data_IF_867398652042
#
_entry.id   IF_867398652042
#
_cell.length_a   1.000
_cell.length_b   1.000
_cell.length_c   1.000
_cell.angle_alpha   90.00
_cell.angle_beta   90.00
_cell.angle_gamma   90.00
#
_symmetry.space_group_name_H-M   'P 1'
#
loop_
_entity.id
_entity.type
_entity.pdbx_description
1 polymer ?
#
# COMPACT_ATOMS: atom_id res chain seq x y z
N UNK A 1 -24.63 29.19 -17.90
CA UNK A 1 -23.37 28.82 -18.70
C UNK A 1 -23.31 27.44 -17.85
N UNK A 2 -22.81 26.69 -18.52
CA UNK A 2 -22.32 25.36 -18.86
C UNK A 2 -20.94 25.66 -18.29
N UNK A 3 -20.32 25.23 -17.17
CA UNK A 3 -18.45 25.09 -17.26
C UNK A 3 -18.11 24.29 -18.08
N UNK A 4 -17.46 23.99 -19.26
CA UNK A 4 -16.67 23.48 -19.34
C UNK A 4 -15.38 23.27 -18.96
N UNK A 5 -14.93 22.17 -18.27
CA UNK A 5 -13.80 21.91 -17.48
C UNK A 5 -13.04 21.82 -18.43
N UNK A 6 -12.28 22.20 -19.30
CA UNK A 6 -11.00 21.87 -20.16
C UNK A 6 -10.36 21.29 -19.13
N UNK A 7 -9.82 20.05 -19.27
CA UNK A 7 -8.72 19.46 -19.02
C UNK A 7 -7.41 19.70 -19.95
N UNK A 8 -6.47 20.89 -19.92
CA UNK A 8 -5.85 21.11 -20.83
C UNK A 8 -4.40 20.08 -20.51
N UNK A 9 -4.36 18.87 -21.17
CA UNK A 9 -3.16 18.49 -21.17
C UNK A 9 -1.78 19.16 -21.33
N UNK A 10 -1.62 18.96 -20.70
CA UNK A 10 0.58 19.94 -20.83
C UNK A 10 0.54 19.01 -22.06
N UNK A 11 1.31 20.76 -22.97
CA UNK A 11 1.66 20.04 -23.84
C UNK A 11 3.29 20.09 -23.77
N UNK A 12 4.21 19.08 -24.58
CA UNK A 12 5.22 19.09 -24.32
C UNK A 12 6.51 18.86 -25.44
N UNK A 13 7.88 18.42 -25.04
CA UNK A 13 8.23 18.54 -26.79
C UNK A 13 8.54 19.51 -27.55
N UNK A 14 8.70 18.99 -28.88
CA UNK A 14 9.11 19.59 -30.21
C UNK A 14 7.63 20.78 -30.30
N UNK A 15 6.67 19.87 -30.04
CA UNK A 15 5.04 20.97 -30.24
C UNK A 15 4.96 22.02 -29.37
N UNK A 16 5.78 21.98 -28.19
CA UNK A 16 5.60 22.89 -26.85
C UNK A 16 7.01 23.37 -27.12
N UNK A 17 7.76 24.26 -27.98
CA UNK A 17 9.44 24.60 -27.89
C UNK A 17 9.87 24.20 -27.42
N UNK A 18 10.07 22.52 -26.78
CA UNK A 18 11.15 21.82 -26.10
C UNK A 18 11.17 21.90 -24.45
N UNK A 19 9.65 22.65 -23.99
CA UNK A 19 9.18 22.10 -22.81
C UNK A 19 9.24 20.29 -22.13
N UNK A 20 9.65 20.20 -20.64
CA UNK A 20 9.95 19.08 -20.26
C UNK A 20 8.33 19.25 -19.85
N UNK A 21 7.92 17.47 -19.75
CA UNK A 21 6.82 17.33 -19.03
C UNK A 21 7.23 18.07 -17.12
N UNK A 22 6.29 18.57 -16.22
CA UNK A 22 6.23 18.92 -14.84
C UNK A 22 6.20 17.40 -14.24
N UNK A 23 6.31 17.08 -13.38
CA UNK A 23 6.60 15.64 -12.22
C UNK A 23 7.19 14.50 -12.70
N UNK A 24 8.38 15.11 -13.79
CA UNK A 24 8.67 13.39 -14.47
C UNK A 24 8.50 12.86 -15.63
N UNK A 25 6.81 13.14 -15.87
CA UNK A 25 5.92 12.69 -17.17
C UNK A 25 6.58 12.43 -18.49
N UNK A 26 6.28 11.30 -18.97
CA UNK A 26 7.11 11.14 -20.39
C UNK A 26 6.37 12.35 -21.67
N UNK A 27 7.18 12.63 -22.39
CA UNK A 27 6.61 13.15 -23.41
C UNK A 27 6.66 12.90 -24.48
N UNK A 28 5.23 12.27 -24.95
CA UNK A 28 4.89 11.04 -26.14
C UNK A 28 5.79 12.21 -27.28
N UNK A 29 5.36 11.06 -28.02
CA UNK A 29 5.81 11.51 -29.90
C UNK A 29 4.93 12.80 -30.45
N UNK A 30 3.23 12.73 -29.64
CA UNK A 30 2.30 13.75 -29.91
C UNK A 30 2.67 14.92 -29.24
N UNK A 31 3.60 15.16 -28.34
CA UNK A 31 3.74 16.02 -27.84
C UNK A 31 2.46 16.42 -26.23
N UNK A 32 2.16 15.41 -25.78
CA UNK A 32 1.63 15.39 -24.29
C UNK A 32 2.17 14.54 -23.14
N UNK A 33 1.68 14.99 -22.12
CA UNK A 33 2.77 14.63 -20.92
C UNK A 33 1.69 13.26 -20.53
N UNK A 34 2.11 12.18 -19.71
CA UNK A 34 2.01 10.97 -19.22
C UNK A 34 2.85 10.18 -18.88
N UNK A 35 2.44 8.95 -18.42
CA UNK A 35 2.98 8.02 -17.72
C UNK A 35 2.77 6.53 -17.77
N UNK A 36 2.23 6.78 -18.76
CA UNK A 36 1.73 5.31 -19.31
C UNK A 36 2.81 4.53 -20.86
N UNK A 37 2.56 3.24 -21.06
CA UNK A 37 3.59 3.08 -22.33
C UNK A 37 3.39 3.93 -23.69
N UNK A 38 2.29 4.33 -24.50
CA UNK A 38 2.08 5.48 -25.49
C UNK A 38 3.25 6.47 -25.24
N UNK A 39 3.07 7.22 -23.75
CA UNK A 39 3.86 8.47 -23.90
C UNK A 39 5.74 8.13 -23.83
N UNK A 40 5.93 6.94 -22.86
CA UNK A 40 7.18 6.62 -22.39
C UNK A 40 7.75 5.99 -23.00
N UNK A 41 7.15 4.61 -24.17
CA UNK A 41 8.08 3.85 -24.83
C UNK A 41 8.92 4.11 -26.29
N UNK A 42 9.53 3.32 -26.03
CA UNK A 42 11.04 4.07 -27.51
C UNK A 42 10.50 3.28 -29.02
N UNK A 43 10.29 3.30 -29.84
CA UNK A 43 10.89 4.86 -30.62
C UNK A 43 9.33 6.09 -30.34
N UNK A 44 9.32 7.44 -29.72
CA UNK A 44 8.24 7.91 -30.04
C UNK A 44 8.53 8.86 -28.84
N UNK A 45 9.26 8.57 -27.69
CA UNK A 45 8.55 9.68 -26.61
C UNK A 45 10.00 10.31 -27.09
N UNK A 46 9.69 11.49 -26.61
CA UNK A 46 10.44 13.00 -27.17
C UNK A 46 11.37 13.68 -25.63
N UNK A 47 11.08 12.91 -24.34
CA UNK A 47 11.83 13.54 -23.44
C UNK A 47 11.33 12.99 -22.61
N UNK A 48 12.00 12.84 -20.70
CA UNK A 48 11.80 11.76 -19.42
C UNK A 48 11.35 10.45 -19.70
N UNK A 49 11.48 9.24 -21.12
CA UNK A 49 11.15 8.66 -21.36
C UNK A 49 11.67 7.37 -20.77
N UNK A 50 12.09 7.39 -19.82
CA UNK A 50 12.56 6.81 -18.43
C UNK A 50 12.12 7.69 -17.34
N UNK A 51 10.67 7.74 -17.05
CA UNK A 51 9.86 8.47 -16.21
C UNK A 51 10.97 7.97 -14.91
N UNK A 52 11.06 9.20 -13.59
CA UNK A 52 11.04 8.90 -12.63
C UNK A 52 10.34 7.13 -12.33
N UNK A 53 10.83 6.14 -12.04
CA UNK A 53 9.63 5.52 -11.23
C UNK A 53 9.41 6.02 -9.92
N UNK A 54 7.87 5.32 -9.83
CA UNK A 54 6.56 6.16 -9.32
C UNK A 54 7.40 6.90 -7.92
N UNK A 55 7.58 8.27 -7.91
CA UNK A 55 8.10 9.04 -6.98
C UNK A 55 7.37 8.14 -5.94
N UNK A 56 7.90 7.55 -4.68
CA UNK A 56 7.62 6.82 -3.57
C UNK A 56 6.85 7.81 -2.39
N UNK A 57 5.80 7.73 -3.17
CA UNK A 57 4.57 8.92 -1.84
C UNK A 57 4.39 7.86 -0.89
N UNK A 58 4.75 6.47 -0.54
CA UNK A 58 4.34 5.92 0.31
C UNK A 58 2.77 5.26 -0.17
N UNK A 59 2.09 5.78 -1.36
CA UNK A 59 1.09 5.27 -1.66
C UNK A 59 1.21 4.06 -2.65
N UNK A 60 0.49 3.09 -1.32
CA UNK A 60 0.71 1.48 -1.75
C UNK A 60 -0.29 1.18 -2.78
N UNK A 61 -1.96 2.00 -3.28
CA UNK A 61 -2.62 2.42 -3.40
C UNK A 61 -2.92 1.51 -5.38
N UNK A 62 -1.74 1.84 -5.66
CA UNK A 62 -1.50 1.06 -7.06
C UNK A 62 -1.08 -0.71 -7.11
N UNK A 63 -0.63 -1.13 -6.14
CA UNK A 63 -0.48 -2.49 -5.49
C UNK A 63 -1.36 -3.24 -5.18
N UNK A 64 -2.16 -2.54 -3.78
CA UNK A 64 -3.12 -3.19 -3.30
C UNK A 64 -4.30 -2.62 -2.98
N UNK A 65 -5.60 -2.61 -4.06
CA UNK A 65 -6.74 -1.46 -3.94
C UNK A 65 -7.37 -2.21 -2.46
N UNK A 66 -8.08 -1.52 -2.11
CA UNK A 66 -9.22 -2.02 -0.83
C UNK A 66 -9.99 -3.19 -0.77
N UNK A 67 -10.25 -3.27 -2.17
CA UNK A 67 -10.85 -4.62 -2.34
C UNK A 67 -10.10 -5.89 -2.18
N UNK A 68 -8.98 -5.84 -2.88
CA UNK A 68 -8.00 -6.95 -2.77
C UNK A 68 -7.34 -7.13 -1.04
N UNK A 69 -7.40 -6.20 -0.26
CA UNK A 69 -7.46 -5.74 1.40
C UNK A 69 -8.13 -6.07 2.02
N UNK A 70 -9.56 -6.01 1.56
CA UNK A 70 -11.02 -6.82 2.09
C UNK A 70 -11.16 -8.43 1.38
N UNK A 71 -10.63 -8.67 0.32
CA UNK A 71 -10.45 -10.35 -0.17
C UNK A 71 -9.26 -10.87 0.38
N UNK A 72 -8.54 -10.25 0.59
CA UNK A 72 -7.51 -10.84 1.64
C UNK A 72 -7.89 -11.35 3.03
N UNK A 73 -8.71 -10.06 3.56
CA UNK A 73 -8.84 -10.30 4.91
C UNK A 73 -10.34 -10.17 5.50
N UNK A 74 -11.00 -11.33 4.72
CA UNK A 74 -12.53 -11.49 4.38
C UNK A 74 -13.55 -11.62 5.68
N UNK A 75 -12.79 -12.18 6.72
CA UNK A 75 -13.72 -12.58 7.90
C UNK A 75 -13.06 -11.81 9.19
N UNK A 76 -11.91 -10.82 8.84
CA UNK A 76 -11.11 -10.08 10.05
C UNK A 76 -12.79 -9.03 10.40
N UNK A 77 -14.09 -8.84 10.28
CA UNK A 77 -14.90 -8.19 10.42
C UNK A 77 -16.42 -9.15 10.67
N UNK A 78 -16.20 -10.28 11.08
CA UNK A 78 -16.73 -11.29 11.84
C UNK A 78 -17.07 -11.24 12.76
N UNK A 79 -18.73 -11.49 13.42
CA UNK A 79 -19.30 -11.27 14.74
C UNK A 79 -17.86 -11.88 15.89
N UNK A 80 -17.70 -12.95 15.48
CA UNK A 80 -16.75 -13.64 15.85
C UNK A 80 -15.29 -13.18 16.67
N UNK A 81 -15.16 -12.45 15.59
CA UNK A 81 -13.64 -11.59 16.00
C UNK A 81 -13.82 -10.50 17.26
N UNK A 82 -12.87 -10.36 18.07
CA UNK A 82 -12.87 -9.54 18.74
C UNK A 82 -11.90 -8.29 18.38
N UNK A 83 -11.41 -7.92 17.63
CA UNK A 83 -10.56 -6.91 16.45
C UNK A 83 -11.47 -6.32 15.49
N UNK A 84 -12.98 -7.09 15.14
CA UNK A 84 -14.11 -6.08 14.12
C UNK A 84 -14.47 -4.80 14.43
N UNK A 85 -13.80 -4.08 13.16
CA UNK A 85 -14.16 -3.19 12.60
C UNK A 85 -12.54 -2.27 13.02
N UNK A 86 -11.30 -2.53 13.60
CA UNK A 86 -10.57 -2.16 13.86
C UNK A 86 -9.23 -2.18 12.68
N UNK A 87 -8.97 -2.87 12.26
CA UNK A 87 -7.97 -3.18 10.91
C UNK A 87 -9.08 -2.56 9.60
N UNK A 88 -8.49 -1.25 9.47
CA UNK A 88 -9.44 -0.68 8.07
C UNK A 88 -8.21 -0.08 7.25
N UNK A 89 -8.82 -0.20 5.83
CA UNK A 89 -7.76 -0.01 4.31
C UNK A 89 -7.09 1.14 5.11
N UNK A 90 -7.60 1.99 5.84
CA UNK A 90 -7.28 3.35 5.26
C UNK A 90 -6.07 3.71 6.58
N UNK A 91 -6.20 2.79 7.43
CA UNK A 91 -5.38 2.75 8.69
C UNK A 91 -4.03 1.89 8.04
N UNK A 92 -4.09 1.22 7.28
CA UNK A 92 -2.98 0.52 6.59
C UNK A 92 -2.14 1.86 5.74
N UNK A 93 -3.26 2.24 4.97
CA UNK A 93 -2.50 2.85 3.57
C UNK A 93 -1.76 4.20 4.61
N UNK A 94 -2.30 4.19 5.88
CA UNK A 94 -1.57 5.95 6.54
C UNK A 94 -0.18 5.37 7.50
N UNK A 95 -0.49 3.74 7.54
CA UNK A 95 0.92 3.19 8.21
C UNK A 95 1.71 2.97 7.38
N UNK A 96 1.48 2.84 6.14
CA UNK A 96 2.41 2.68 5.46
C UNK A 96 3.00 3.70 4.45
N UNK A 97 2.72 4.78 4.45
CA UNK A 97 3.48 6.17 3.87
C UNK A 97 4.31 6.49 5.14
N UNK A 98 4.41 6.09 6.06
CA UNK A 98 5.63 5.84 7.33
C UNK A 98 6.76 5.21 7.16
N UNK A 99 6.68 4.35 5.94
CA UNK A 99 7.90 3.37 5.94
C UNK A 99 7.93 3.29 4.17
N UNK A 100 8.57 4.09 3.53
CA UNK A 100 8.73 4.78 2.42
C UNK A 100 9.01 3.71 1.29
N UNK A 101 10.11 2.74 2.14
CA UNK A 101 11.05 1.68 1.25
C UNK A 101 9.50 0.45 1.38
N UNK A 102 8.62 0.37 1.98
CA UNK A 102 7.83 -0.98 2.58
C UNK A 102 6.40 -0.50 0.80
N UNK A 103 6.60 -2.12 0.37
CA UNK A 103 6.30 -2.05 -0.94
C UNK A 103 6.29 -1.35 -1.78
N UNK A 104 7.61 -0.88 -2.29
CA UNK A 104 7.80 0.28 -3.21
C UNK A 104 8.91 0.38 -3.91
N UNK A 105 9.73 -1.15 -3.24
CA UNK A 105 10.74 -1.61 -3.55
C UNK A 105 10.65 -2.85 -4.71
N UNK A 106 11.58 -2.38 -5.97
CA UNK A 106 12.04 -3.65 -7.04
C UNK A 106 10.37 -3.44 -8.35
N UNK A 107 10.63 -4.78 -8.71
CA UNK A 107 9.51 -4.69 -9.84
C UNK A 107 7.64 -4.86 -9.10
N UNK A 108 7.22 -4.82 -9.98
CA UNK A 108 5.59 -4.76 -9.20
C UNK A 108 5.70 -6.59 -8.98
N UNK A 109 6.10 -7.51 -9.41
CA UNK A 109 5.91 -8.34 -8.88
C UNK A 109 6.28 -8.89 -7.36
N UNK A 110 7.84 -8.22 -7.20
CA UNK A 110 8.57 -7.61 -5.73
C UNK A 110 7.47 -7.70 -4.79
N UNK A 111 7.04 -6.03 -5.62
CA UNK A 111 6.21 -5.24 -4.47
C UNK A 111 5.04 -6.20 -4.45
N UNK A 112 4.20 -6.81 -4.61
CA UNK A 112 3.11 -7.91 -4.64
C UNK A 112 3.56 -8.83 -3.71
N UNK A 113 4.83 -9.47 -3.93
CA UNK A 113 5.29 -10.92 -2.85
C UNK A 113 5.43 -9.92 -1.47
N UNK A 114 6.14 -8.96 -1.27
CA UNK A 114 6.73 -8.11 -0.18
C UNK A 114 4.90 -7.77 0.79
N UNK A 115 4.29 -7.14 0.30
CA UNK A 115 2.85 -6.81 0.84
C UNK A 115 2.09 -8.66 1.06
N UNK A 116 2.04 -9.43 0.56
CA UNK A 116 1.76 -10.84 0.55
C UNK A 116 1.79 -12.12 1.86
N UNK A 117 3.54 -11.49 1.68
CA UNK A 117 4.30 -11.59 2.49
C UNK A 117 3.85 -11.42 3.81
N UNK A 118 4.10 -9.68 3.88
CA UNK A 118 3.62 -9.02 4.97
C UNK A 118 2.32 -9.75 5.82
N UNK A 119 1.00 -9.31 4.68
CA UNK A 119 -0.49 -10.10 5.45
C UNK A 119 0.21 -11.42 5.90
N UNK A 120 0.45 -12.20 4.89
CA UNK A 120 0.87 -13.43 5.07
C UNK A 120 1.51 -14.40 7.15
N UNK A 121 2.29 -13.48 7.29
CA UNK A 121 2.90 -13.46 8.63
C UNK A 121 1.90 -12.63 9.64
N UNK A 122 1.39 -11.37 9.33
CA UNK A 122 0.60 -10.79 10.61
C UNK A 122 -0.77 -11.21 10.60
N UNK A 123 -1.28 -12.14 9.40
CA UNK A 123 -2.87 -13.02 9.25
C UNK A 123 -2.22 -13.92 10.19
N UNK A 124 -1.06 -15.05 10.59
CA UNK A 124 -0.61 -16.03 11.47
C UNK A 124 -0.84 -15.26 12.47
N UNK A 125 -0.12 -13.81 12.73
CA UNK A 125 -0.06 -13.71 14.37
C UNK A 125 -1.50 -13.12 14.72
N UNK A 126 -2.80 -12.97 14.27
CA UNK A 126 -3.79 -12.72 14.74
C UNK A 126 -4.84 -13.42 14.06
N UNK A 127 -4.63 -15.16 13.64
CA UNK A 127 -5.75 -15.43 13.26
C UNK A 127 -6.74 -16.01 14.07
N UNK A 128 -7.75 -15.90 13.23
CA UNK A 128 -8.92 -16.77 14.09
C UNK A 128 -9.93 -18.17 13.60
N UNK A 129 -9.07 -18.49 12.38
CA UNK A 129 -9.17 -19.63 11.73
C UNK A 129 -8.83 -20.95 12.15
N UNK A 130 -9.98 -21.69 11.88
CA UNK A 130 -9.36 -22.98 12.41
C UNK A 130 -9.90 -24.11 10.92
N UNK A 131 -9.43 -25.74 11.36
CA UNK A 131 -9.69 -26.27 9.94
C UNK A 131 -10.45 -26.03 9.23
N UNK A 132 -12.03 -26.59 9.53
CA UNK A 132 -12.91 -25.93 9.01
C UNK A 132 -14.08 -25.13 8.64
N UNK A 133 -13.32 -23.58 8.75
CA UNK A 133 -13.69 -22.64 8.55
C UNK A 133 -14.52 -21.86 7.82
N UNK A 134 -15.49 -21.14 7.73
CA UNK A 134 -15.65 -20.55 6.32
C UNK A 134 -14.43 -20.03 5.77
N UNK A 135 -14.47 -20.22 4.15
CA UNK A 135 -13.70 -19.72 3.18
C UNK A 135 -12.01 -20.10 3.57
N UNK A 136 -11.84 -21.67 4.11
CA UNK A 136 -10.27 -22.03 4.68
C UNK A 136 -10.18 -21.21 5.88
N UNK A 137 -8.90 -21.81 6.62
CA UNK A 137 -8.75 -21.23 7.75
C UNK A 137 -7.40 -20.03 7.89
N UNK A 138 -7.07 -19.73 6.17
CA UNK A 138 -6.13 -18.59 5.81
C UNK A 138 -7.10 -17.43 5.47
N UNK A 139 -8.53 -16.99 5.39
CA UNK A 139 -9.17 -16.12 5.22
C UNK A 139 -9.50 -15.23 6.46
N UNK A 140 -9.22 -15.87 7.81
CA UNK A 140 -9.68 -15.42 8.91
C UNK A 140 -8.32 -14.60 10.08
N UNK A 141 -7.32 -13.99 8.50
CA UNK A 141 -6.00 -13.56 9.50
C UNK A 141 -6.89 -11.83 10.20
N UNK A 142 -6.37 -10.92 10.93
CA UNK A 142 -6.80 -9.58 11.76
C UNK A 142 -7.75 -9.94 12.32
N UNK A 143 -8.17 -11.05 12.87
CA UNK A 143 -9.22 -11.52 13.82
C UNK A 143 -8.91 -10.94 15.38
N UNK A 144 -7.99 -10.97 15.74
CA UNK A 144 -7.54 -10.32 17.24
C UNK A 144 -6.49 -9.10 16.70
N UNK A 145 -6.31 -8.64 18.06
CA UNK A 145 -5.55 -7.28 18.02
C UNK A 145 -4.69 -7.27 19.29
N UNK A 146 -4.89 -8.08 19.98
CA UNK A 146 -3.94 -8.15 21.38
C UNK A 146 -3.94 -9.48 22.11
N UNK A 147 -2.52 -10.27 22.69
CA UNK A 147 -2.70 -11.47 22.51
C UNK A 147 -3.80 -11.78 23.55
N UNK A 148 -4.30 -13.19 23.82
CA UNK A 148 -4.84 -13.73 24.11
C UNK A 148 -4.57 -14.50 25.62
N UNK A 149 -5.32 -14.40 26.74
CA UNK A 149 -4.80 -15.51 27.96
C UNK A 149 -3.45 -14.77 28.55
N UNK A 150 -3.02 -13.31 28.34
CA UNK A 150 -1.43 -13.23 28.47
C UNK A 150 -0.62 -13.74 29.71
N UNK A 151 0.07 -14.55 30.04
CA UNK A 151 0.46 -15.00 31.59
C UNK A 151 1.76 -14.25 32.18
N UNK A 152 2.12 -13.27 31.16
CA UNK A 152 3.23 -12.44 31.72
C UNK A 152 2.71 -10.72 31.21
N UNK A 153 3.52 -9.73 31.44
CA UNK A 153 3.33 -8.31 31.33
C UNK A 153 4.44 -8.10 30.41
N UNK A 154 5.48 -9.06 29.70
CA UNK A 154 6.48 -8.66 28.80
C UNK A 154 7.43 -7.54 29.52
N UNK A 155 7.51 -7.01 30.08
CA UNK A 155 8.48 -6.40 30.61
C UNK A 155 9.96 -6.84 31.20
N UNK A 156 10.87 -6.37 30.35
CA UNK A 156 12.33 -7.00 30.50
C UNK A 156 12.77 -5.39 30.58
N UNK A 157 13.24 -4.71 31.75
CA UNK A 157 13.70 -3.63 32.42
C UNK A 157 15.07 -3.45 32.06
N UNK A 158 15.55 -2.15 30.92
CA UNK A 158 16.48 -1.85 30.73
C UNK A 158 16.63 -0.20 31.23
N UNK A 159 18.27 0.09 31.18
CA UNK A 159 18.26 2.05 31.05
C UNK A 159 17.22 2.30 29.68
N UNK A 160 17.49 1.66 28.96
CA UNK A 160 17.55 2.59 27.45
C UNK A 160 15.40 2.45 27.68
N UNK A 161 14.95 0.88 28.04
CA UNK A 161 13.78 1.02 28.12
C UNK A 161 13.41 0.44 29.48
N UNK A 162 12.48 1.38 30.25
CA UNK A 162 12.24 1.46 31.49
C UNK A 162 10.62 1.07 31.28
N UNK A 163 10.09 -0.09 32.25
CA UNK A 163 8.86 -0.59 32.39
C UNK A 163 8.22 1.11 32.92
N UNK A 164 6.94 1.29 31.94
CA UNK A 164 6.28 2.38 32.58
C UNK A 164 5.20 1.68 33.74
N UNK A 165 5.18 2.60 35.18
CA UNK A 165 4.23 1.44 36.08
C UNK A 165 3.02 1.22 35.50
N UNK A 166 2.32 -0.13 35.92
CA UNK A 166 0.86 -0.06 35.20
C UNK A 166 0.57 -0.52 34.36
N UNK A 167 1.84 -0.61 33.25
CA UNK A 167 1.63 -0.85 31.66
C UNK A 167 2.02 -2.23 31.30
N UNK A 168 1.46 -3.18 30.60
CA UNK A 168 2.04 -4.57 29.96
C UNK A 168 2.38 -4.51 28.17
N UNK A 169 2.64 -5.58 27.97
CA UNK A 169 3.54 -5.26 26.66
C UNK A 169 3.04 -6.24 25.86
N UNK A 170 2.05 -7.00 25.96
CA UNK A 170 1.44 -8.02 25.19
C UNK A 170 0.56 -7.50 24.03
#
# INVERSE_FOLDING_TARGET
>A
SLLLSLASAEQCGRQAGGVFCPNGLCCSEFGWCGDTEPYCKQPGCQSQCTPPGPTPTGDLSGIISSSQFDDMLKHRNDAACPARGFYTYNAFITAAKSFPGFGTSGDTATRKKEIAAFFGQTSHETTGGWASAPDGPFSWGYCFKQEQNPTSNYCEPSATWPCAPGKRYY
#
